data_IF_823362002673
#
_entry.id   IF_823362002673
#
_cell.length_a   1.000
_cell.length_b   1.000
_cell.length_c   1.000
_cell.angle_alpha   90.00
_cell.angle_beta   90.00
_cell.angle_gamma   90.00
#
_symmetry.space_group_name_H-M   'P 1'
#
loop_
_entity.id
_entity.type
_entity.pdbx_description
1 polymer ?
#
# COMPACT_ATOMS: atom_id res chain seq x y z
N UNK A 1 7.71 -13.43 9.99
CA UNK A 1 6.46 -13.44 10.14
C UNK A 1 5.98 -12.10 9.98
N UNK A 2 5.59 -11.60 8.95
CA UNK A 2 5.60 -10.24 8.63
C UNK A 2 3.56 -10.29 8.91
N UNK A 3 3.28 -9.43 9.42
CA UNK A 3 1.87 -9.23 10.06
C UNK A 3 1.87 -8.53 8.97
N UNK A 4 1.35 -8.62 7.92
CA UNK A 4 0.43 -7.52 7.12
C UNK A 4 -0.55 -6.73 7.59
N UNK A 5 -0.77 -5.83 8.42
CA UNK A 5 -1.58 -4.95 8.71
C UNK A 5 -2.97 -5.27 8.17
N UNK A 6 -3.94 -5.27 9.10
CA UNK A 6 -5.46 -5.26 8.37
C UNK A 6 -5.68 -4.02 7.37
N UNK A 7 -6.43 -4.71 6.48
CA UNK A 7 -7.02 -3.95 5.37
C UNK A 7 -7.73 -2.67 5.87
N UNK A 8 -7.47 -1.63 5.28
CA UNK A 8 -8.55 -0.48 5.90
C UNK A 8 -9.65 -0.69 4.91
N UNK A 9 -10.85 -0.47 5.04
CA UNK A 9 -12.07 -1.09 4.23
C UNK A 9 -12.31 0.28 3.63
N UNK A 10 -11.82 1.15 2.44
CA UNK A 10 -12.55 2.25 2.10
C UNK A 10 -13.81 1.99 1.54
N UNK A 11 -14.79 2.51 2.29
CA UNK A 11 -16.31 2.94 1.87
C UNK A 11 -16.52 2.64 0.32
N UNK A 12 -17.56 1.89 0.49
CA UNK A 12 -18.64 1.30 -1.20
C UNK A 12 -18.72 -0.07 -1.03
N UNK A 13 -17.94 -1.60 -0.33
CA UNK A 13 -18.26 -2.65 -0.30
C UNK A 13 -18.78 -3.22 0.19
N UNK A 14 -20.14 -3.57 0.21
CA UNK A 14 -20.43 -4.55 1.27
C UNK A 14 -19.69 -6.13 1.09
N UNK A 15 -18.83 -6.51 1.45
CA UNK A 15 -18.16 -7.77 1.62
C UNK A 15 -17.20 -8.17 0.02
N UNK A 16 -16.13 -7.86 -0.18
CA UNK A 16 -15.47 -8.31 -1.25
C UNK A 16 -15.13 -10.27 -1.39
N UNK A 17 -15.05 -10.69 -0.33
CA UNK A 17 -15.10 -11.92 0.53
C UNK A 17 -16.35 -12.79 0.08
N UNK A 18 -17.55 -12.22 0.26
CA UNK A 18 -18.88 -12.99 0.24
C UNK A 18 -19.25 -13.25 -1.12
N UNK A 19 -18.70 -11.89 -2.22
CA UNK A 19 -18.70 -11.63 -3.44
C UNK A 19 -18.26 -13.20 -4.47
N UNK A 20 -17.15 -12.92 -3.56
CA UNK A 20 -15.68 -13.85 -4.45
C UNK A 20 -16.21 -15.58 -3.86
N UNK A 21 -16.98 -15.76 -2.73
CA UNK A 21 -17.22 -17.04 -2.63
C UNK A 21 -18.38 -17.04 -3.44
N UNK A 22 -19.20 -16.39 -3.70
CA UNK A 22 -20.57 -16.90 -4.97
C UNK A 22 -20.11 -17.10 -5.78
N UNK A 23 -19.19 -16.11 -6.60
CA UNK A 23 -18.83 -16.41 -7.90
C UNK A 23 -18.07 -17.84 -8.21
N UNK A 24 -17.21 -18.41 -7.25
CA UNK A 24 -16.26 -19.40 -7.31
C UNK A 24 -17.58 -20.79 -6.63
N UNK A 25 -18.40 -20.51 -6.43
CA UNK A 25 -19.64 -21.59 -5.55
C UNK A 25 -20.65 -21.85 -7.43
N UNK A 26 -20.74 -20.60 -7.95
CA UNK A 26 -21.59 -20.54 -8.82
C UNK A 26 -20.64 -21.33 -10.13
N UNK A 27 -19.37 -20.89 -10.30
CA UNK A 27 -18.14 -21.73 -10.85
C UNK A 27 -18.25 -23.18 -10.65
N UNK A 28 -17.80 -23.60 -9.75
CA UNK A 28 -18.01 -25.26 -9.18
C UNK A 28 -18.94 -25.71 -9.78
N UNK A 29 -20.66 -25.07 -9.46
CA UNK A 29 -21.91 -25.53 -9.95
C UNK A 29 -22.05 -25.63 -11.82
N UNK A 30 -21.05 -25.36 -12.30
CA UNK A 30 -20.71 -25.26 -13.62
C UNK A 30 -21.92 -24.29 -14.33
N UNK A 31 -21.75 -22.99 -13.78
CA UNK A 31 -22.93 -22.02 -14.39
C UNK A 31 -22.06 -20.81 -15.29
N UNK A 32 -22.54 -20.51 -16.82
CA UNK A 32 -22.09 -19.64 -17.70
C UNK A 32 -21.48 -18.53 -16.73
N UNK A 33 -20.48 -17.84 -17.41
CA UNK A 33 -19.72 -16.29 -16.84
C UNK A 33 -20.92 -15.29 -16.48
N UNK A 34 -21.91 -15.92 -17.68
CA UNK A 34 -22.87 -14.49 -17.91
C UNK A 34 -24.03 -14.48 -16.80
N UNK A 35 -24.24 -15.88 -16.42
CA UNK A 35 -25.19 -16.42 -15.46
C UNK A 35 -24.67 -15.84 -13.81
N UNK A 36 -24.04 -16.48 -14.27
CA UNK A 36 -22.70 -15.79 -12.38
C UNK A 36 -22.92 -14.60 -12.51
N UNK A 37 -22.37 -13.62 -13.81
CA UNK A 37 -22.77 -12.41 -13.60
C UNK A 37 -24.23 -11.50 -12.83
N UNK A 38 -25.04 -12.20 -13.88
CA UNK A 38 -25.90 -11.53 -13.21
C UNK A 38 -27.02 -11.94 -12.35
N UNK A 39 -26.32 -12.90 -11.92
CA UNK A 39 -26.51 -13.83 -10.11
C UNK A 39 -25.97 -12.67 -9.18
N UNK A 40 -24.54 -12.49 -9.42
CA UNK A 40 -23.81 -11.42 -8.66
C UNK A 40 -24.04 -10.63 -8.46
N UNK A 41 -24.86 -9.77 -9.74
CA UNK A 41 -25.40 -8.49 -9.79
C UNK A 41 -24.07 -8.34 -10.49
N UNK A 42 -22.91 -8.16 -11.18
CA UNK A 42 -21.35 -7.58 -11.17
C UNK A 42 -21.57 -7.99 -12.67
N UNK A 43 -20.52 -7.07 -13.36
CA UNK A 43 -20.08 -6.74 -14.86
C UNK A 43 -19.34 -8.48 -15.30
N UNK A 44 -19.85 -9.21 -16.34
CA UNK A 44 -19.04 -10.54 -17.05
C UNK A 44 -17.29 -10.09 -16.57
N UNK A 45 -16.84 -8.92 -17.20
CA UNK A 45 -15.71 -8.48 -16.98
C UNK A 45 -14.79 -8.78 -15.49
N UNK A 46 -15.46 -8.51 -14.63
CA UNK A 46 -15.25 -8.71 -13.08
C UNK A 46 -15.22 -10.17 -12.78
N UNK A 47 -16.05 -10.86 -12.95
CA UNK A 47 -16.32 -11.97 -13.22
C UNK A 47 -15.18 -13.15 -13.65
N UNK A 48 -14.64 -12.68 -15.48
CA UNK A 48 -14.03 -13.03 -15.68
C UNK A 48 -12.31 -12.70 -15.07
N UNK A 49 -12.39 -11.95 -15.22
CA UNK A 49 -10.86 -11.48 -14.42
C UNK A 49 -10.73 -11.65 -13.23
N UNK A 50 -11.93 -12.32 -12.01
CA UNK A 50 -11.39 -12.67 -10.96
C UNK A 50 -11.13 -14.24 -11.11
N UNK A 51 -11.98 -15.07 -12.23
CA UNK A 51 -12.07 -16.29 -12.58
C UNK A 51 -10.40 -16.61 -13.14
N UNK A 52 -9.61 -16.34 -13.94
CA UNK A 52 -8.61 -15.88 -14.57
C UNK A 52 -7.17 -15.86 -13.27
N UNK A 53 -7.39 -15.00 -12.26
CA UNK A 53 -6.75 -14.73 -11.10
C UNK A 53 -7.42 -14.94 -9.40
N UNK A 54 -7.96 -15.69 -9.50
CA UNK A 54 -8.33 -15.99 -8.32
C UNK A 54 -7.87 -15.56 -6.72
N UNK A 55 -6.37 -16.34 -6.66
CA UNK A 55 -5.46 -15.80 -6.00
C UNK A 55 -4.99 -14.66 -5.40
N UNK A 56 -5.02 -13.86 -6.84
CA UNK A 56 -4.51 -12.15 -6.99
C UNK A 56 -5.57 -11.29 -6.55
N UNK A 57 -6.63 -11.54 -6.48
CA UNK A 57 -7.86 -10.47 -7.45
C UNK A 57 -7.75 -9.61 -5.97
N UNK A 58 -7.98 -8.54 -6.07
CA UNK A 58 -8.11 -7.57 -5.04
C UNK A 58 -6.88 -7.28 -3.42
N UNK A 59 -5.88 -7.95 -3.88
CA UNK A 59 -4.45 -7.93 -4.01
C UNK A 59 -4.26 -6.92 -4.59
N UNK A 60 -4.14 -5.65 -4.04
CA UNK A 60 -3.14 -4.42 -5.00
C UNK A 60 -1.87 -4.87 -3.80
N UNK A 61 -1.09 -5.08 -3.87
CA UNK A 61 0.10 -4.48 -3.75
C UNK A 61 0.36 -3.07 -3.46
N UNK A 62 0.30 -2.73 -2.39
CA UNK A 62 0.28 -1.55 -1.81
C UNK A 62 1.96 -1.46 -1.74
N UNK A 63 2.38 -1.08 -3.47
CA UNK A 63 3.98 0.06 -3.69
C UNK A 63 3.97 0.80 -2.57
N UNK A 64 4.81 1.00 -1.28
CA UNK A 64 4.54 1.96 -0.76
C UNK A 64 5.09 3.65 -1.40
N UNK A 65 4.54 4.67 -1.30
CA UNK A 65 4.76 5.39 -1.66
C UNK A 65 6.69 5.96 -1.89
N UNK A 66 7.03 6.14 -2.84
CA UNK A 66 8.54 6.66 -2.57
C UNK A 66 8.47 7.81 -1.70
N UNK A 67 9.42 7.40 -0.83
CA UNK A 67 9.44 8.38 0.33
C UNK A 67 10.38 9.21 -0.58
N UNK A 68 10.09 10.92 -0.28
CA UNK A 68 10.87 12.10 -0.75
C UNK A 68 12.51 12.03 -0.49
N UNK A 69 12.85 11.41 0.42
CA UNK A 69 13.92 11.14 0.77
C UNK A 69 15.22 10.09 0.20
N UNK A 70 13.88 9.54 -0.88
CA UNK A 70 14.66 8.43 -1.76
C UNK A 70 15.10 7.36 -0.98
N UNK A 71 16.19 6.69 -1.57
CA UNK A 71 16.91 5.44 -0.82
C UNK A 71 16.99 4.93 0.68
N UNK A 72 17.02 3.91 0.96
CA UNK A 72 16.69 3.90 2.46
C UNK A 72 17.73 3.90 3.07
N UNK A 73 19.49 4.09 2.68
CA UNK A 73 20.44 4.30 2.81
C UNK A 73 20.38 5.71 3.55
N UNK A 74 20.11 6.62 2.69
CA UNK A 74 19.80 8.04 2.91
C UNK A 74 19.33 8.07 3.77
N UNK A 75 17.85 7.48 4.22
CA UNK A 75 16.74 7.99 5.41
C UNK A 75 17.63 7.29 6.60
N UNK A 76 18.34 6.07 6.28
CA UNK A 76 19.09 5.45 7.95
C UNK A 76 20.24 7.13 8.00
N UNK A 77 20.77 7.14 7.44
CA UNK A 77 21.64 8.37 7.23
C UNK A 77 21.57 9.96 7.84
N UNK A 78 20.24 10.23 7.46
CA UNK A 78 19.60 11.55 8.15
C UNK A 78 19.29 10.88 9.36
N UNK A 79 18.34 9.70 9.75
CA UNK A 79 17.99 9.58 11.01
C UNK A 79 19.10 9.25 11.81
N UNK A 80 20.34 8.62 11.63
CA UNK A 80 21.17 8.54 12.42
C UNK A 80 21.94 9.91 13.12
N UNK A 81 22.52 10.80 12.12
CA UNK A 81 22.67 11.98 12.11
C UNK A 81 21.74 13.10 13.24
N UNK A 82 20.57 12.75 12.75
CA UNK A 82 19.45 13.53 13.74
C UNK A 82 19.23 12.64 15.04
N UNK A 83 19.61 11.83 15.45
CA UNK A 83 19.92 11.37 16.98
C UNK A 83 20.90 11.49 17.47
N UNK A 84 21.86 12.08 16.79
CA UNK A 84 22.79 12.79 17.73
C UNK A 84 22.47 14.46 17.79
N UNK A 85 23.08 14.72 19.13
CA UNK A 85 22.11 15.80 18.82
C UNK A 85 23.36 16.95 18.66
N UNK A 86 24.43 17.12 18.23
CA UNK A 86 25.58 17.90 17.72
C UNK A 86 25.69 18.38 16.28
N UNK A 87 24.30 17.69 15.29
CA UNK A 87 24.15 18.14 14.01
C UNK A 87 22.56 19.08 14.09
N UNK A 88 22.81 20.20 13.41
CA UNK A 88 21.13 20.72 13.47
C UNK A 88 20.68 20.18 11.87
N UNK A 89 19.47 20.74 11.90
CA UNK A 89 18.48 20.20 10.78
C UNK A 89 18.91 20.52 9.19
N UNK A 90 19.80 21.82 9.76
CA UNK A 90 20.08 22.61 8.15
C UNK A 90 21.43 21.82 7.29
N UNK A 91 22.31 21.08 8.41
CA UNK A 91 23.44 20.64 8.15
C UNK A 91 23.36 19.27 7.90
N UNK A 92 22.47 18.69 8.16
CA UNK A 92 21.65 17.03 7.76
C UNK A 92 21.35 17.10 6.53
N UNK A 93 20.55 18.37 6.59
CA UNK A 93 19.87 18.63 4.69
C UNK A 93 20.84 18.88 4.06
N UNK A 94 21.78 20.15 4.50
CA UNK A 94 22.97 20.14 3.42
C UNK A 94 24.04 18.91 2.97
N UNK A 95 24.17 17.90 3.74
CA UNK A 95 25.42 16.78 3.48
C UNK A 95 24.34 16.36 2.99
N UNK A 96 23.43 15.90 2.97
CA UNK A 96 22.59 14.31 2.46
C UNK A 96 21.63 14.85 1.77
N UNK A 97 20.99 16.10 1.62
CA UNK A 97 19.70 15.99 1.03
C UNK A 97 19.49 17.61 0.91
N UNK A 98 20.82 18.20 -0.25
CA UNK A 98 20.29 19.61 -0.28
C UNK A 98 19.36 20.01 -1.51
N UNK A 99 18.63 19.32 -2.39
CA UNK A 99 17.31 19.24 -2.62
C UNK A 99 16.14 19.23 -2.29
N UNK A 100 15.99 18.35 -1.17
CA UNK A 100 14.73 18.24 -0.21
C UNK A 100 14.41 19.07 1.13
N UNK A 101 13.45 19.23 1.25
CA UNK A 101 13.12 20.65 2.08
C UNK A 101 13.12 20.19 3.83
N UNK A 102 13.67 21.45 4.16
CA UNK A 102 13.57 20.99 5.83
C UNK A 102 12.55 20.34 6.44
N UNK A 103 11.04 20.76 5.75
CA UNK A 103 9.77 20.08 6.53
C UNK A 103 9.88 18.02 6.10
N UNK A 104 10.59 18.16 5.10
CA UNK A 104 10.58 16.95 4.41
C UNK A 104 11.83 15.99 5.27
N UNK A 105 12.89 16.47 5.77
CA UNK A 105 13.87 15.86 6.29
C UNK A 105 12.82 15.76 7.23
N UNK A 106 12.77 16.62 8.29
CA UNK A 106 11.73 16.26 9.48
C UNK A 106 11.17 15.52 9.76
N UNK A 107 10.06 15.26 8.40
CA UNK A 107 8.84 14.15 8.42
C UNK A 107 9.61 12.62 8.38
N UNK A 108 10.59 12.89 7.67
CA UNK A 108 11.44 11.52 7.92
C UNK A 108 12.41 10.71 9.01
N UNK A 109 12.65 11.89 9.41
CA UNK A 109 13.10 11.64 11.13
C UNK A 109 12.33 11.19 12.26
N UNK A 110 11.39 10.80 11.98
CA UNK A 110 10.16 10.15 12.88
C UNK A 110 9.53 11.61 14.08
N UNK A 111 10.01 12.68 13.77
CA UNK A 111 9.41 13.50 14.50
C UNK A 111 10.29 13.69 15.57
N UNK A 112 11.97 13.54 15.53
CA UNK A 112 12.32 13.62 17.05
C UNK A 112 12.91 15.10 16.71
N UNK A 113 13.04 15.46 18.01
CA UNK A 113 13.20 17.06 17.96
C UNK A 113 15.40 17.37 18.19
N UNK A 114 14.88 17.58 16.99
CA UNK A 114 16.68 18.42 16.68
C UNK A 114 16.47 19.31 16.75
N UNK A 115 17.57 20.16 17.92
CA UNK A 115 17.76 21.78 18.51
C UNK A 115 18.66 22.34 17.39
#
# INVERSE_FOLDING_TARGET
MDQCRKRKITSGSLSADIEKGRILAFSDAGLNRTEIAKKTSRSRTVVTNFLRASGEYGIKGCGERPTKLGKLEKKRRVTMMASNSTTSLDEIRSIYCPTVSKTTVREGTGGKSIH
#
